data_IF_307542301058
#
_entry.id   IF_307542301058
#
_cell.length_a   1.000
_cell.length_b   1.000
_cell.length_c   1.000
_cell.angle_alpha   90.00
_cell.angle_beta   90.00
_cell.angle_gamma   90.00
#
_symmetry.space_group_name_H-M   'P 1'
#
loop_
_entity.id
_entity.type
_entity.pdbx_description
1 polymer ?
#
# COMPACT_ATOMS: atom_id res chain seq x y z
N UNK A 1 0.60 18.20 29.88
CA UNK A 1 0.94 18.97 28.75
C UNK A 1 0.05 18.53 27.17
N UNK A 2 0.18 20.01 26.93
CA UNK A 2 -1.02 19.54 25.74
C UNK A 2 0.21 19.87 24.49
N UNK A 3 0.19 19.66 23.02
CA UNK A 3 0.77 19.86 21.84
C UNK A 3 -0.19 19.70 20.76
N UNK A 4 -0.20 20.56 19.72
CA UNK A 4 -0.80 20.98 18.71
C UNK A 4 -0.07 20.03 17.60
N UNK A 5 -1.38 19.14 16.91
CA UNK A 5 -0.83 17.83 15.70
C UNK A 5 -0.41 19.05 14.40
N UNK A 6 0.41 19.51 14.66
CA UNK A 6 1.21 20.36 13.18
C UNK A 6 2.02 19.25 12.22
N UNK A 7 1.48 18.35 11.62
CA UNK A 7 2.30 17.48 10.66
C UNK A 7 3.09 16.41 11.65
N UNK A 8 4.51 16.28 11.36
CA UNK A 8 4.93 15.45 11.96
C UNK A 8 5.67 15.70 12.98
N UNK A 9 6.09 17.13 13.64
CA UNK A 9 6.70 17.44 14.17
C UNK A 9 6.87 17.30 15.99
N UNK A 10 5.32 17.02 16.12
CA UNK A 10 4.87 16.53 17.20
C UNK A 10 5.19 15.30 17.93
N UNK A 11 5.98 14.73 16.86
CA UNK A 11 5.91 12.59 17.45
C UNK A 11 7.38 12.55 18.14
N UNK A 12 8.69 13.56 18.12
CA UNK A 12 9.79 13.26 18.86
C UNK A 12 9.52 14.06 20.13
N UNK A 13 9.05 14.89 19.95
CA UNK A 13 9.14 15.75 21.18
C UNK A 13 7.88 15.18 22.10
N UNK A 14 6.61 14.18 21.96
CA UNK A 14 6.11 13.35 22.41
C UNK A 14 6.52 12.01 22.98
N UNK A 15 7.18 11.63 22.01
CA UNK A 15 8.12 10.39 22.67
C UNK A 15 9.03 10.72 23.66
N UNK A 16 9.38 11.47 23.19
CA UNK A 16 10.56 12.23 24.70
C UNK A 16 9.82 12.36 26.36
N UNK A 17 8.74 12.68 25.85
CA UNK A 17 7.68 13.14 27.03
C UNK A 17 7.32 11.80 27.96
N UNK A 18 6.91 11.38 26.96
CA UNK A 18 6.50 9.87 27.28
C UNK A 18 7.05 9.30 27.81
N UNK A 19 8.53 9.00 27.26
CA UNK A 19 9.37 8.23 27.68
C UNK A 19 9.98 8.79 29.47
N UNK A 20 10.29 10.09 29.91
CA UNK A 20 9.61 10.87 31.25
C UNK A 20 9.07 10.48 31.86
N UNK A 21 7.59 9.81 31.56
CA UNK A 21 6.47 9.32 32.24
C UNK A 21 5.35 10.96 32.09
N UNK A 22 5.58 11.98 31.05
CA UNK A 22 4.57 12.93 31.18
C UNK A 22 3.69 12.34 30.42
N UNK A 23 2.85 13.10 30.78
CA UNK A 23 1.01 12.86 30.09
C UNK A 23 0.97 14.19 29.11
N UNK A 24 1.00 13.98 27.85
CA UNK A 24 0.66 14.60 26.92
C UNK A 24 0.02 14.14 25.97
N UNK A 25 -1.22 15.45 25.80
CA UNK A 25 -2.54 15.44 25.27
C UNK A 25 -2.09 16.27 23.76
N UNK A 26 -2.16 15.64 22.73
CA UNK A 26 -2.00 16.06 21.15
C UNK A 26 -3.33 16.47 20.72
N UNK A 27 -3.79 17.26 20.49
CA UNK A 27 -4.63 17.90 19.53
C UNK A 27 -4.76 18.47 18.59
N UNK A 28 -6.05 18.49 17.45
CA UNK A 28 -6.17 19.10 15.88
C UNK A 28 -6.20 20.10 16.31
N UNK A 29 -5.00 20.52 15.31
CA UNK A 29 -4.77 22.63 15.06
C UNK A 29 -6.36 22.68 14.69
N UNK A 30 -7.13 22.14 13.60
CA UNK A 30 -8.55 23.09 13.26
C UNK A 30 -9.83 23.20 14.63
N UNK A 31 -9.66 22.38 15.44
CA UNK A 31 -10.08 22.85 17.05
C UNK A 31 -9.55 23.86 17.60
N UNK A 32 -8.56 24.54 17.58
CA UNK A 32 -8.14 25.40 18.48
C UNK A 32 -8.00 26.98 17.41
N UNK A 33 -7.62 26.73 16.39
CA UNK A 33 -7.42 28.03 15.33
C UNK A 33 -8.66 28.68 15.22
N UNK A 34 -9.72 28.59 15.89
CA UNK A 34 -10.47 29.95 15.56
C UNK A 34 -11.03 30.74 16.43
N UNK A 35 -9.33 31.51 16.90
CA UNK A 35 -9.41 32.72 17.60
C UNK A 35 -8.64 33.60 16.85
N UNK A 36 -9.63 35.28 16.19
CA UNK A 36 -8.22 36.09 15.51
C UNK A 36 -7.79 36.30 16.24
N UNK A 37 -6.85 37.11 15.89
CA UNK A 37 -5.67 38.43 16.71
C UNK A 37 -4.37 37.53 17.36
N UNK A 38 -3.47 36.27 17.03
CA UNK A 38 -2.32 36.08 17.55
C UNK A 38 -1.33 35.60 16.56
N UNK A 39 -0.73 35.98 16.66
CA UNK A 39 0.57 36.45 15.74
C UNK A 39 1.72 35.84 16.43
N UNK A 40 1.64 35.18 17.05
CA UNK A 40 3.14 34.42 18.18
C UNK A 40 2.91 32.63 18.58
N UNK A 41 3.79 32.21 18.25
CA UNK A 41 3.84 30.81 19.30
C UNK A 41 3.76 31.25 20.35
N UNK A 42 4.12 32.10 21.08
CA UNK A 42 4.16 32.35 22.62
C UNK A 42 2.47 32.32 23.45
N UNK A 43 1.51 33.28 22.49
CA UNK A 43 0.24 33.68 22.46
C UNK A 43 -0.74 32.58 22.35
N UNK A 44 -0.36 31.54 21.36
CA UNK A 44 -0.88 30.45 21.14
C UNK A 44 -0.67 29.09 22.00
N UNK A 45 0.82 28.93 22.56
CA UNK A 45 0.54 28.11 23.79
C UNK A 45 -0.05 28.27 24.91
N UNK A 46 0.19 29.92 25.31
CA UNK A 46 -0.43 30.15 26.49
C UNK A 46 -1.94 30.30 26.44
N UNK A 47 -2.94 30.16 25.29
CA UNK A 47 -4.21 29.70 25.00
C UNK A 47 -4.54 28.31 25.03
N UNK A 48 -3.42 27.87 24.53
CA UNK A 48 -3.70 26.12 24.53
C UNK A 48 -3.50 25.77 26.10
N UNK A 49 -2.92 26.25 26.55
CA UNK A 49 -2.97 25.60 28.28
C UNK A 49 -3.73 26.23 29.00
N UNK A 50 -4.49 27.65 28.27
CA UNK A 50 -6.09 28.18 28.71
C UNK A 50 -7.00 27.23 28.77
N UNK A 51 -7.19 27.03 27.41
CA UNK A 51 -8.84 25.70 26.52
C UNK A 51 -8.01 24.45 27.38
N UNK A 52 -6.92 23.94 27.48
CA UNK A 52 -6.50 22.98 28.42
C UNK A 52 -6.81 22.53 29.82
N UNK A 53 -6.91 23.65 30.83
CA UNK A 53 -6.82 23.99 31.98
C UNK A 53 -8.80 24.01 31.77
N UNK A 54 -9.45 24.95 31.19
CA UNK A 54 -10.72 24.41 31.09
C UNK A 54 -11.90 23.47 30.40
N UNK A 55 -10.73 22.65 30.55
CA UNK A 55 -11.12 20.66 29.81
C UNK A 55 -11.72 20.92 28.30
N UNK A 56 -11.39 22.24 27.94
CA UNK A 56 -12.68 22.15 26.70
C UNK A 56 -11.34 22.00 25.54
N UNK A 57 -10.18 20.89 25.53
CA UNK A 57 -9.71 20.35 24.49
C UNK A 57 -10.31 19.14 24.49
N UNK A 58 -10.26 18.12 23.15
CA UNK A 58 -10.58 16.96 22.78
C UNK A 58 -8.90 16.19 22.38
N UNK A 59 -8.56 15.25 23.13
CA UNK A 59 -7.22 14.82 22.42
C UNK A 59 -7.53 13.55 21.05
N UNK A 60 -7.04 13.91 20.48
CA UNK A 60 -6.14 13.03 18.98
C UNK A 60 -5.77 11.40 19.82
N UNK A 61 -6.25 10.66 19.18
CA UNK A 61 -5.41 9.40 19.59
C UNK A 61 -4.15 9.42 18.69
N UNK A 62 -3.48 8.45 20.03
CA UNK A 62 -2.29 8.70 19.83
C UNK A 62 -1.75 7.27 20.03
N UNK A 63 -1.66 6.32 19.37
CA UNK A 63 -1.30 4.63 19.65
C UNK A 63 -0.10 4.20 20.79
N UNK A 64 0.17 3.48 21.31
CA UNK A 64 1.34 2.90 21.98
C UNK A 64 2.38 3.39 21.42
N UNK A 65 3.55 3.49 21.88
CA UNK A 65 5.23 3.21 21.26
C UNK A 65 5.36 2.12 20.49
N UNK A 66 4.90 1.12 20.44
CA UNK A 66 5.11 0.09 19.33
C UNK A 66 4.36 -0.60 18.17
N UNK A 67 3.23 0.40 18.50
CA UNK A 67 2.47 0.63 16.94
C UNK A 67 2.24 2.06 16.34
N UNK A 68 2.96 3.02 16.62
CA UNK A 68 4.11 4.12 16.25
C UNK A 68 5.00 3.70 15.19
N UNK A 69 5.84 2.87 16.00
CA UNK A 69 7.14 1.89 14.73
C UNK A 69 6.17 1.49 13.66
N UNK A 70 5.44 0.50 14.21
CA UNK A 70 4.36 -0.46 13.13
C UNK A 70 4.15 0.84 12.56
N UNK A 71 3.80 2.00 12.48
CA UNK A 71 3.40 2.68 11.41
C UNK A 71 4.15 3.38 10.45
N UNK A 72 5.46 3.30 10.52
CA UNK A 72 6.38 3.81 9.93
C UNK A 72 7.09 2.58 8.62
N UNK A 73 6.39 1.73 8.83
CA UNK A 73 6.64 0.43 8.18
C UNK A 73 5.50 0.26 7.59
N UNK A 74 4.23 0.09 7.83
CA UNK A 74 2.92 0.19 7.45
C UNK A 74 2.44 1.40 6.56
N UNK A 75 2.71 2.44 6.49
CA UNK A 75 2.97 3.98 5.57
C UNK A 75 3.98 3.78 4.94
N UNK A 76 4.93 3.67 5.01
CA UNK A 76 6.27 3.23 3.59
C UNK A 76 5.24 2.01 2.79
N UNK A 77 5.04 0.65 3.33
CA UNK A 77 4.38 0.19 2.34
C UNK A 77 3.29 0.68 1.49
N UNK A 78 2.53 1.48 2.36
CA UNK A 78 0.93 1.99 1.65
C UNK A 78 1.49 2.78 -0.12
N UNK A 79 2.96 3.14 0.37
CA UNK A 79 3.80 4.45 -0.78
C UNK A 79 4.57 3.61 -1.91
N UNK A 80 4.48 2.17 -1.48
CA UNK A 80 4.90 0.97 -2.55
C UNK A 80 4.26 0.58 -3.72
N UNK A 81 2.76 0.43 -2.72
CA UNK A 81 2.09 -0.16 -3.22
C UNK A 81 1.28 1.11 -4.14
N UNK A 82 1.51 2.22 -3.88
CA UNK A 82 0.80 4.02 -4.36
C UNK A 82 1.44 3.73 -5.84
N UNK A 83 3.13 3.38 -5.45
CA UNK A 83 4.30 3.30 -6.09
C UNK A 83 3.98 2.36 -8.05
N UNK A 84 3.43 1.18 -7.06
CA UNK A 84 3.42 0.03 -7.92
C UNK A 84 2.21 0.03 -8.64
N UNK A 85 1.29 0.64 -8.28
CA UNK A 85 -0.12 1.34 -8.94
C UNK A 85 -0.17 1.90 -10.42
N UNK A 86 0.32 3.25 -9.70
CA UNK A 86 0.80 3.98 -10.78
C UNK A 86 1.58 3.87 -11.80
N UNK A 87 2.84 2.63 -11.54
CA UNK A 87 3.54 2.64 -12.56
C UNK A 87 2.64 1.33 -13.46
N UNK A 88 2.18 0.32 -13.38
CA UNK A 88 0.96 -0.52 -13.83
C UNK A 88 0.35 0.65 -14.56
N UNK A 89 0.01 1.35 -14.06
CA UNK A 89 -1.21 2.67 -14.72
C UNK A 89 -0.51 3.43 -16.16
N UNK A 90 0.99 3.73 -15.67
CA UNK A 90 1.72 4.16 -16.94
C UNK A 90 2.01 3.34 -18.31
N UNK A 91 2.29 2.13 -17.48
CA UNK A 91 2.14 1.26 -18.40
C UNK A 91 0.69 0.87 -19.55
N UNK A 92 -0.22 1.19 -18.90
CA UNK A 92 -1.77 0.70 -19.22
C UNK A 92 -2.08 2.89 -20.05
N UNK A 93 -0.86 3.24 -19.93
CA UNK A 93 -2.08 4.88 -20.43
C UNK A 93 -1.97 5.61 -21.42
N UNK A 94 -0.63 4.78 -22.50
CA UNK A 94 -0.59 4.69 -23.69
C UNK A 94 -1.76 5.24 -24.43
N UNK A 95 -2.67 4.32 -24.47
CA UNK A 95 -4.06 4.04 -25.05
C UNK A 95 -5.66 3.51 -24.50
N UNK A 96 -5.85 4.52 -23.74
CA UNK A 96 -7.41 4.77 -23.18
C UNK A 96 -8.39 3.96 -23.86
N UNK A 97 -8.17 4.11 -25.34
CA UNK A 97 -9.26 3.99 -26.06
C UNK A 97 -9.22 2.18 -26.94
N UNK A 98 -7.57 1.57 -26.66
CA UNK A 98 -7.55 0.53 -27.23
C UNK A 98 -7.37 -0.65 -25.93
N UNK A 99 -6.90 -0.88 -24.65
CA UNK A 99 -6.34 -1.08 -23.82
C UNK A 99 -5.06 -1.90 -23.98
N UNK A 100 -4.22 -1.31 -25.10
CA UNK A 100 -2.96 -1.42 -25.37
C UNK A 100 -1.74 -0.65 -24.25
N UNK A 101 -1.19 -1.92 -23.48
CA UNK A 101 -0.22 -1.67 -22.76
C UNK A 101 0.75 -1.31 -23.42
N UNK A 102 2.35 -1.16 -23.09
CA UNK A 102 3.57 -1.18 -23.69
C UNK A 102 3.88 -2.51 -23.71
N UNK A 103 3.98 -4.18 -22.82
CA UNK A 103 3.89 -5.02 -23.06
C UNK A 103 3.38 -5.69 -24.05
N UNK A 104 1.91 -5.24 -24.51
CA UNK A 104 1.32 -5.74 -25.83
C UNK A 104 1.57 -4.99 -27.07
N UNK A 105 2.29 -4.34 -26.94
CA UNK A 105 2.68 -3.15 -28.52
C UNK A 105 4.21 -4.04 -28.60
N UNK A 106 5.08 -4.70 -27.48
CA UNK A 106 6.40 -5.16 -27.88
C UNK A 106 5.62 -6.44 -28.31
N UNK A 107 4.94 -6.94 -27.66
CA UNK A 107 4.54 -8.76 -28.15
C UNK A 107 3.96 -8.71 -29.21
N UNK A 108 3.06 -8.10 -29.65
CA UNK A 108 2.56 -7.68 -31.11
C UNK A 108 3.39 -7.38 -32.29
N UNK A 109 4.34 -6.53 -31.77
CA UNK A 109 5.86 -6.24 -32.57
C UNK A 109 6.20 -7.77 -32.74
N UNK A 110 6.85 -8.50 -32.01
CA UNK A 110 7.23 -9.81 -31.84
C UNK A 110 5.87 -11.30 -32.71
N UNK A 111 4.79 -10.54 -32.95
CA UNK A 111 3.81 -11.36 -33.70
C UNK A 111 3.30 -12.38 -32.78
N UNK A 112 3.12 -12.42 -31.43
CA UNK A 112 2.53 -12.70 -30.15
C UNK A 112 1.31 -11.57 -29.66
N UNK A 113 0.43 -12.67 -29.98
CA UNK A 113 -0.60 -11.49 -29.60
C UNK A 113 -1.60 -11.88 -27.84
N UNK A 114 -0.54 -12.23 -26.97
CA UNK A 114 -0.71 -12.75 -25.88
C UNK A 114 -2.05 -11.61 -25.03
N UNK A 115 -1.98 -10.08 -25.31
CA UNK A 115 -2.89 -9.46 -24.85
C UNK A 115 -3.94 -9.14 -25.76
N UNK A 116 -4.57 -10.17 -26.79
CA UNK A 116 -5.61 -9.59 -26.66
C UNK A 116 -6.44 -10.99 -26.27
N UNK A 117 -5.70 -12.24 -25.83
CA UNK A 117 -7.02 -13.16 -25.22
C UNK A 117 -6.68 -13.51 -23.89
N UNK A 118 -5.69 -12.51 -23.04
CA UNK A 118 -5.33 -12.66 -21.85
C UNK A 118 -5.81 -11.32 -21.23
N UNK A 119 -6.66 -10.69 -20.04
CA UNK A 119 -7.15 -9.71 -19.37
C UNK A 119 -6.26 -9.34 -19.13
N UNK A 120 -5.09 -9.70 -18.22
CA UNK A 120 -4.31 -8.46 -17.51
C UNK A 120 -2.80 -9.67 -17.93
N UNK A 121 -2.22 -8.56 -18.85
CA UNK A 121 -1.19 -8.97 -19.05
C UNK A 121 0.04 -8.68 -17.82
N UNK A 122 -0.10 -7.92 -16.60
CA UNK A 122 0.94 -7.95 -15.42
C UNK A 122 0.22 -9.53 -14.51
N UNK A 123 -0.89 -9.94 -14.86
CA UNK A 123 -1.16 -11.34 -13.68
C UNK A 123 -0.04 -11.89 -13.95
N UNK A 124 -0.26 -13.06 -12.51
CA UNK A 124 1.12 -13.73 -12.81
C UNK A 124 0.90 -14.98 -13.99
N UNK A 125 0.05 -15.21 -14.22
CA UNK A 125 -0.05 -16.18 -15.14
C UNK A 125 0.87 -15.63 -16.79
N UNK A 126 0.22 -14.68 -17.14
CA UNK A 126 0.92 -13.87 -18.19
C UNK A 126 2.36 -13.89 -18.11
N UNK A 127 2.67 -13.21 -17.10
CA UNK A 127 3.87 -12.95 -16.57
C UNK A 127 4.65 -14.18 -16.77
N UNK A 128 3.84 -15.09 -16.08
CA UNK A 128 4.67 -16.62 -15.80
C UNK A 128 5.01 -17.04 -17.68
N UNK A 129 4.06 -16.94 -18.07
CA UNK A 129 4.05 -17.34 -19.94
C UNK A 129 5.16 -16.40 -20.35
N UNK A 130 5.25 -15.23 -20.36
CA UNK A 130 6.09 -14.28 -20.87
C UNK A 130 7.84 -14.53 -20.49
N UNK A 131 8.12 -14.69 -19.00
CA UNK A 131 9.10 -15.13 -18.83
C UNK A 131 9.74 -16.17 -19.66
N UNK A 132 8.49 -17.10 -19.52
CA UNK A 132 8.99 -18.80 -20.28
C UNK A 132 9.46 -18.62 -21.71
N UNK A 133 8.73 -17.97 -22.48
CA UNK A 133 9.10 -17.71 -23.75
C UNK A 133 10.40 -16.50 -23.79
N UNK A 134 10.63 -15.89 -23.19
CA UNK A 134 12.06 -14.97 -22.89
C UNK A 134 13.16 -16.08 -22.70
N UNK A 135 13.14 -17.16 -21.73
CA UNK A 135 13.57 -17.98 -21.22
C UNK A 135 14.06 -19.33 -22.72
N UNK A 136 13.29 -18.92 -23.69
CA UNK A 136 13.07 -20.00 -24.86
C UNK A 136 12.28 -20.87 -24.87
N UNK A 137 11.42 -21.28 -23.83
CA UNK A 137 10.87 -22.31 -23.99
C UNK A 137 9.66 -22.31 -25.25
N UNK A 138 9.45 -23.64 -25.61
CA UNK A 138 8.57 -24.13 -26.72
C UNK A 138 7.38 -23.56 -26.33
N UNK A 139 6.04 -23.17 -26.71
CA UNK A 139 4.92 -22.95 -27.00
C UNK A 139 4.25 -23.74 -26.01
N UNK A 140 4.20 -25.38 -26.11
CA UNK A 140 3.53 -26.01 -25.26
C UNK A 140 3.94 -26.08 -24.03
N UNK A 141 4.98 -25.96 -23.74
CA UNK A 141 5.49 -26.13 -21.96
C UNK A 141 4.67 -25.00 -21.16
N UNK A 142 5.03 -23.78 -22.57
CA UNK A 142 4.61 -22.21 -22.06
C UNK A 142 2.90 -22.44 -21.55
N UNK A 143 2.47 -23.16 -22.26
CA UNK A 143 1.24 -23.31 -21.83
C UNK A 143 0.29 -23.89 -20.69
N UNK A 144 1.61 -24.63 -19.73
CA UNK A 144 1.24 -25.17 -18.91
C UNK A 144 1.44 -24.20 -17.59
N UNK A 145 2.03 -23.09 -17.99
CA UNK A 145 1.96 -21.99 -17.31
C UNK A 145 0.71 -21.12 -17.11
N UNK A 146 -0.29 -21.07 -17.57
CA UNK A 146 -1.99 -20.66 -17.87
C UNK A 146 -2.80 -21.27 -17.03
N UNK A 147 -3.32 -20.18 -16.18
CA UNK A 147 -3.99 -20.51 -14.63
C UNK A 147 -5.52 -20.87 -15.37
N UNK A 148 -5.79 -22.07 -14.66
CA UNK A 148 -7.37 -22.45 -15.24
C UNK A 148 -8.21 -21.19 -14.90
N UNK A 149 -7.97 -20.33 -14.32
CA UNK A 149 -9.26 -18.73 -14.10
C UNK A 149 -8.99 -18.08 -15.75
N UNK A 150 -7.88 -18.49 -16.57
CA UNK A 150 -7.75 -17.55 -17.66
C UNK A 150 -9.32 -17.68 -18.57
N UNK A 151 -9.80 -16.89 -19.48
CA UNK A 151 -10.72 -17.40 -20.23
C UNK A 151 -10.66 -18.09 -21.39
N UNK A 152 -9.33 -17.63 -21.97
CA UNK A 152 -8.80 -17.69 -22.84
C UNK A 152 -8.91 -19.28 -23.05
N UNK A 153 -8.92 -20.66 -24.16
CA UNK A 153 -8.61 -21.75 -24.30
C UNK A 153 -7.56 -22.13 -24.63
N UNK A 154 -6.68 -23.37 -24.15
CA UNK A 154 -5.29 -23.66 -24.83
C UNK A 154 -4.91 -23.04 -26.25
N UNK A 155 -6.23 -23.73 -26.88
CA UNK A 155 -5.72 -23.53 -28.42
C UNK A 155 -5.88 -21.88 -28.79
N UNK A 156 -7.19 -21.00 -28.04
CA UNK A 156 -5.96 -19.89 -28.84
C UNK A 156 -4.99 -19.06 -28.08
N UNK A 157 -4.90 -19.49 -26.65
CA UNK A 157 -3.56 -19.25 -26.50
C UNK A 157 -1.87 -19.95 -27.18
N UNK A 158 -2.39 -21.10 -27.47
CA UNK A 158 -1.06 -21.56 -28.65
C UNK A 158 -1.27 -20.54 -29.38
N UNK A 159 -2.01 -20.49 -30.22
CA UNK A 159 -2.20 -19.57 -31.84
C UNK A 159 -1.65 -18.35 -31.12
N UNK A 160 -2.06 -17.41 -30.11
CA UNK A 160 -1.59 -16.25 -29.88
C UNK A 160 -0.09 -15.96 -29.42
N UNK A 161 0.38 -17.16 -29.34
CA UNK A 161 2.19 -17.68 -28.60
C UNK A 161 3.02 -17.58 -30.03
N UNK A 162 2.64 -17.99 -31.28
CA UNK A 162 3.36 -17.97 -32.34
C UNK A 162 3.78 -16.69 -33.05
N UNK A 163 4.56 -16.69 -32.33
CA UNK A 163 5.61 -15.30 -33.10
C UNK A 163 6.84 -15.57 -32.50
N UNK A 164 7.79 -14.49 -33.36
CA UNK A 164 9.30 -14.50 -32.84
C UNK A 164 10.05 -13.59 -32.21
N UNK A 165 10.33 -13.82 -31.22
CA UNK A 165 10.96 -12.83 -30.08
C UNK A 165 12.32 -12.86 -30.56
N UNK A 166 12.53 -11.48 -31.37
CA UNK A 166 14.37 -10.77 -31.15
C UNK A 166 14.60 -11.05 -30.09
N UNK A 167 16.28 -11.06 -29.73
CA UNK A 167 16.68 -10.29 -28.13
C UNK A 167 16.71 -8.95 -28.14
N UNK A 168 16.28 -7.83 -29.28
CA UNK A 168 15.98 -6.58 -28.62
C UNK A 168 14.41 -6.82 -27.84
N UNK A 169 13.08 -7.49 -28.62
CA UNK A 169 12.07 -7.82 -28.11
C UNK A 169 12.28 -8.52 -26.28
N UNK A 170 12.91 -8.98 -26.62
CA UNK A 170 13.70 -9.58 -25.02
C UNK A 170 13.83 -8.60 -23.98
N UNK A 171 15.16 -7.68 -24.22
CA UNK A 171 15.47 -7.08 -24.08
C UNK A 171 14.56 -5.67 -23.15
N UNK A 172 13.79 -4.99 -23.67
CA UNK A 172 12.61 -4.20 -23.57
C UNK A 172 11.44 -4.62 -22.66
N UNK A 173 10.72 -5.94 -22.87
CA UNK A 173 9.91 -7.06 -22.35
C UNK A 173 10.93 -6.97 -20.68
N UNK A 174 12.05 -7.19 -20.69
CA UNK A 174 12.54 -7.69 -19.24
C UNK A 174 12.76 -6.22 -18.30
N UNK A 175 13.13 -5.00 -19.33
CA UNK A 175 13.15 -3.69 -18.52
C UNK A 175 11.64 -3.34 -18.36
N UNK A 176 10.91 -3.55 -19.06
CA UNK A 176 9.57 -3.21 -18.55
C UNK A 176 8.96 -3.94 -17.49
N UNK A 177 9.48 -5.51 -17.28
CA UNK A 177 8.89 -6.41 -15.97
C UNK A 177 9.61 -6.19 -15.05
N UNK A 178 11.00 -5.70 -14.60
CA UNK A 178 11.99 -5.58 -13.71
C UNK A 178 11.00 -4.51 -12.27
N UNK A 179 10.99 -3.61 -12.91
CA UNK A 179 10.47 -2.34 -12.00
C UNK A 179 9.26 -3.21 -11.25
N UNK A 180 8.48 -3.93 -11.86
CA UNK A 180 7.05 -4.37 -11.33
C UNK A 180 7.43 -5.05 -9.80
N UNK A 181 8.37 -6.29 -10.74
CA UNK A 181 8.98 -7.18 -9.69
C UNK A 181 9.44 -6.62 -8.29
N UNK A 182 11.05 -5.99 -8.94
CA UNK A 182 11.05 -5.03 -7.78
C UNK A 182 10.22 -4.69 -6.54
N UNK A 183 9.13 -3.53 -7.25
CA UNK A 183 8.11 -3.39 -6.61
C UNK A 183 7.59 -4.07 -5.43
N UNK A 184 6.73 -5.43 -6.08
CA UNK A 184 6.36 -6.40 -5.90
C UNK A 184 7.11 -7.16 -4.50
N UNK A 185 8.59 -7.24 -4.74
CA UNK A 185 9.43 -7.93 -3.81
C UNK A 185 9.73 -6.59 -2.31
N UNK A 186 9.69 -5.54 -2.74
CA UNK A 186 10.02 -4.48 -1.58
C UNK A 186 8.82 -4.58 -0.88
N UNK A 187 7.33 -5.14 -1.79
CA UNK A 187 6.50 -4.91 -0.67
C UNK A 187 6.23 -5.89 0.03
N UNK A 188 6.42 -7.21 -0.41
CA UNK A 188 6.52 -8.16 0.37
C UNK A 188 7.69 -8.12 1.43
N UNK A 189 9.28 -7.78 1.63
CA UNK A 189 9.99 -7.29 3.09
C UNK A 189 9.17 -6.55 3.49
N UNK A 190 8.29 -5.68 3.08
CA UNK A 190 7.56 -4.67 4.09
C UNK A 190 7.14 -5.61 5.05
N UNK A 191 5.48 -6.44 4.25
CA UNK A 191 4.54 -7.10 4.26
C UNK A 191 5.69 -8.60 5.41
N UNK A 192 6.36 -8.71 4.91
CA UNK A 192 7.12 -10.02 6.02
C UNK A 192 7.18 -9.38 7.38
N UNK A 193 8.24 -8.35 7.33
CA UNK A 193 8.52 -7.54 8.68
C UNK A 193 7.54 -7.17 9.53
N UNK A 194 6.25 -6.67 8.85
CA UNK A 194 4.97 -6.30 9.57
C UNK A 194 4.74 -7.09 10.23
N UNK A 195 4.18 -8.23 9.69
CA UNK A 195 3.64 -9.50 10.25
C UNK A 195 4.31 -10.54 11.21
N UNK A 196 5.95 -10.24 11.34
CA UNK A 196 7.05 -11.04 12.40
C UNK A 196 6.83 -9.78 13.80
N UNK A 197 6.41 -8.36 13.11
CA UNK A 197 6.52 -7.51 14.74
C UNK A 197 4.77 -7.70 15.04
N UNK A 198 3.93 -8.51 14.65
CA UNK A 198 2.84 -8.57 14.77
C UNK A 198 2.42 -9.75 15.29
N UNK A 199 3.37 -10.85 15.39
CA UNK A 199 3.16 -12.20 15.86
C UNK A 199 2.66 -12.49 17.27
N UNK A 200 2.58 -11.98 18.06
CA UNK A 200 1.85 -11.77 19.75
C UNK A 200 0.41 -11.33 19.63
N UNK A 201 -0.07 -10.71 18.43
CA UNK A 201 -1.25 -10.03 18.22
C UNK A 201 -2.34 -10.88 16.88
N UNK A 202 -1.38 -12.00 17.06
CA UNK A 202 -2.61 -13.15 16.28
C UNK A 202 -3.72 -13.60 16.14
N UNK A 203 -4.39 -13.26 17.21
CA UNK A 203 -5.64 -13.71 17.65
C UNK A 203 -6.19 -12.50 16.85
N UNK A 204 -5.54 -10.88 17.47
CA UNK A 204 -6.26 -9.75 16.85
C UNK A 204 -6.21 -9.93 15.16
N UNK A 205 -5.51 -10.16 14.75
CA UNK A 205 -5.19 -10.34 13.57
C UNK A 205 -6.46 -11.48 12.86
N UNK A 206 -6.47 -12.64 13.60
CA UNK A 206 -7.43 -13.56 12.85
C UNK A 206 -9.08 -13.30 12.77
N UNK A 207 -9.61 -12.60 13.90
CA UNK A 207 -10.71 -11.84 14.40
C UNK A 207 -10.86 -10.88 13.19
N UNK A 208 -9.95 -9.85 12.75
CA UNK A 208 -10.08 -8.79 11.94
C UNK A 208 -10.41 -9.04 10.46
N UNK A 209 -9.54 -10.76 10.18
CA UNK A 209 -9.59 -11.54 8.61
C UNK A 209 -11.30 -11.90 9.07
N UNK A 210 -12.36 -12.08 9.78
CA UNK A 210 -13.38 -12.00 9.62
C UNK A 210 -14.17 -11.48 9.08
N UNK A 211 -13.72 -10.03 8.76
CA UNK A 211 -14.58 -9.11 8.09
C UNK A 211 -13.84 -9.49 6.47
N UNK A 212 -15.28 -9.66 5.45
CA UNK A 212 -15.77 -9.74 4.06
C UNK A 212 -14.44 -8.95 3.70
N UNK A 213 -13.49 -9.45 2.83
CA UNK A 213 -12.95 -8.58 2.12
C UNK A 213 -11.57 -8.50 2.97
N UNK A 214 -11.13 -8.30 4.31
CA UNK A 214 -9.64 -8.04 4.41
C UNK A 214 -9.05 -9.57 5.18
N UNK A 215 -7.87 -9.39 4.27
CA UNK A 215 -7.00 -10.40 4.30
C UNK A 215 -5.94 -9.97 5.60
N UNK A 216 -5.04 -10.93 5.76
CA UNK A 216 -3.82 -10.88 7.09
C UNK A 216 -3.54 -9.42 6.86
N UNK A 217 -2.84 -8.91 5.56
CA UNK A 217 -2.12 -7.42 5.52
C UNK A 217 -3.11 -6.66 5.75
N UNK A 218 -4.32 -6.52 5.30
CA UNK A 218 -5.43 -5.98 5.40
C UNK A 218 -5.85 -5.44 7.36
N UNK A 219 -5.60 -6.71 7.98
CA UNK A 219 -5.73 -6.81 9.09
C UNK A 219 -4.52 -6.45 9.96
N UNK A 220 -3.34 -6.47 9.93
CA UNK A 220 -2.04 -5.60 10.28
C UNK A 220 -2.43 -4.41 9.57
N UNK A 221 -2.49 -3.75 8.50
CA UNK A 221 -2.66 -2.45 8.96
C UNK A 221 -3.76 -1.70 9.33
N UNK A 222 -5.00 -2.29 9.26
CA UNK A 222 -6.16 -2.23 10.30
C UNK A 222 -5.92 -1.76 12.19
N UNK A 223 -5.22 -3.18 12.44
CA UNK A 223 -4.39 -2.92 13.17
C UNK A 223 -3.72 -2.20 13.82
N UNK A 224 -2.97 -1.89 12.97
CA UNK A 224 -1.85 -1.02 13.40
C UNK A 224 -2.18 0.88 12.96
N UNK A 225 -2.92 1.13 12.63
CA UNK A 225 -3.83 2.09 12.57
C UNK A 225 -4.90 2.45 14.16
N UNK A 226 -5.54 1.19 14.10
CA UNK A 226 -6.70 1.45 15.20
C UNK A 226 -6.28 1.45 16.58
N UNK A 227 -5.16 0.44 16.99
CA UNK A 227 -5.11 -0.55 17.99
C UNK A 227 -5.94 -1.17 18.27
N UNK A 228 -5.72 -2.20 19.13
CA UNK A 228 -6.49 -3.07 19.94
C UNK A 228 -7.45 -2.98 20.79
N UNK A 229 -7.40 -1.94 21.34
CA UNK A 229 -8.27 -1.20 22.77
C UNK A 229 -9.15 0.19 21.68
N UNK A 230 -10.47 -0.49 21.88
CA UNK A 230 -11.53 0.06 21.31
C UNK A 230 -12.15 1.45 22.26
N UNK A 231 -12.14 1.11 23.37
CA UNK A 231 -12.28 1.76 24.56
C UNK A 231 -12.20 3.54 24.06
N UNK A 232 -10.62 3.56 23.79
CA UNK A 232 -9.80 5.09 22.99
C UNK A 232 -11.21 5.65 22.22
N UNK A 233 -11.78 5.14 21.37
CA UNK A 233 -12.53 5.76 20.06
C UNK A 233 -13.91 6.20 21.00
N UNK A 234 -14.35 5.24 22.06
CA UNK A 234 -15.85 5.47 22.61
C UNK A 234 -17.01 5.20 21.93
N UNK A 235 -17.12 5.43 20.40
CA UNK A 235 -18.25 4.83 19.51
C UNK A 235 -17.41 4.91 18.30
N UNK A 236 -18.31 3.73 17.26
CA UNK A 236 -18.29 3.60 16.09
C UNK A 236 -17.81 4.50 15.33
N UNK A 237 -18.59 5.70 14.81
CA UNK A 237 -18.75 6.48 14.54
C UNK A 237 -17.36 7.07 14.56
N UNK A 238 -16.82 7.49 15.82
CA UNK A 238 -15.32 8.08 15.98
C UNK A 238 -14.21 7.31 15.49
N UNK A 239 -14.25 5.91 15.07
CA UNK A 239 -13.15 5.51 14.79
C UNK A 239 -13.61 5.31 13.29
N UNK A 240 -14.95 5.90 12.76
CA UNK A 240 -14.45 5.82 11.08
C UNK A 240 -14.58 7.46 10.79
N UNK A 241 -14.57 8.57 11.71
CA UNK A 241 -14.59 9.42 11.32
C UNK A 241 -12.95 10.59 11.16
#
# INVERSE_FOLDING_TARGET
MVMESTGIYWKSPYAALEGVGIRVKVVNARHVKQVPGRKTDVCDAQWLATLARAGLLRGSFVPSAKLRELRVISRQRQKLVSLLTSEKNRMHKENRMHKENRMHKVLSDAGIRLGVVVSDLHGQSARAMIKAILDGQPPHEVLNLASRRLKASREELYDALQGELTASHGFVLDELLRPIEELEARIARFDARLLSELASEKNALALLQTLPGVNVIGAAMLLVESGSDMSVFGTSDRLAS
#
